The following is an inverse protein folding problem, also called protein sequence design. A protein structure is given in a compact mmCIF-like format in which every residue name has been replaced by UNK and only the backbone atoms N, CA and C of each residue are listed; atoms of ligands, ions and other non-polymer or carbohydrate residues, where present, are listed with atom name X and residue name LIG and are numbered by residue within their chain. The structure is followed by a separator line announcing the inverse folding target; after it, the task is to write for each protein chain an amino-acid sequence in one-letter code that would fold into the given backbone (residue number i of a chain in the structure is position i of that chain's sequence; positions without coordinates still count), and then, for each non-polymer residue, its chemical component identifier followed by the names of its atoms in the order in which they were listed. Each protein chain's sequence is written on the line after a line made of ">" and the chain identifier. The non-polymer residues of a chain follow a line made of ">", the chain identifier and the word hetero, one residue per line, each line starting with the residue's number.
data_IF_954766689244
#
_entry.id   IF_954766689244
#
_cell.length_a   1.000
_cell.length_b   1.000
_cell.length_c   1.000
_cell.angle_alpha   90.00
_cell.angle_beta   90.00
_cell.angle_gamma   90.00
#
_symmetry.space_group_name_H-M   'P 1'
#
loop_
_entity.id
_entity.type
_entity.pdbx_description
1 polymer ?
#
# COMPACT_ATOMS: atom_id res chain seq x y z
N UNK A 1 17.20 -16.78 -13.95
CA UNK A 1 16.43 -15.61 -13.03
C UNK A 1 15.48 -15.12 -13.86
N UNK A 2 14.07 -14.97 -13.46
CA UNK A 2 13.07 -14.15 -14.10
C UNK A 2 13.30 -12.98 -14.16
N UNK A 3 13.28 -11.88 -15.63
CA UNK A 3 13.64 -10.27 -15.32
C UNK A 3 12.50 -9.72 -15.62
N UNK A 4 11.72 -8.59 -14.85
CA UNK A 4 10.69 -8.05 -15.18
C UNK A 4 10.93 -7.16 -16.69
N UNK A 5 10.67 -7.49 -17.41
CA UNK A 5 10.26 -6.90 -18.73
C UNK A 5 9.20 -5.72 -18.65
N UNK A 6 8.82 -4.46 -18.64
CA UNK A 6 7.48 -4.06 -18.10
C UNK A 6 6.81 -3.78 -19.48
N UNK A 7 7.84 -3.65 -21.17
CA UNK A 7 6.95 -3.72 -22.51
C UNK A 7 6.51 -4.37 -22.85
N UNK A 8 6.46 -5.74 -22.32
CA UNK A 8 6.01 -7.12 -22.81
C UNK A 8 4.57 -7.39 -21.43
N UNK A 9 4.46 -6.08 -20.97
CA UNK A 9 2.93 -5.85 -20.62
C UNK A 9 1.97 -4.71 -21.38
N UNK A 10 2.17 -4.68 -22.50
CA UNK A 10 1.21 -3.71 -23.33
C UNK A 10 -0.17 -4.06 -23.75
N UNK A 11 -0.99 -3.82 -24.02
CA UNK A 11 -2.05 -4.76 -24.00
C UNK A 11 -3.22 -3.48 -24.60
N UNK A 12 -3.62 -3.82 -26.07
CA UNK A 12 -4.43 -2.79 -26.62
C UNK A 12 -5.58 -3.66 -26.51
N UNK A 13 -6.77 -2.46 -25.90
CA UNK A 13 -8.18 -2.98 -25.94
C UNK A 13 -9.08 -2.00 -26.88
N UNK A 14 -9.88 -2.27 -27.54
CA UNK A 14 -10.88 -1.74 -28.26
C UNK A 14 -11.76 -1.87 -27.95
N UNK A 15 -12.57 -0.25 -27.58
CA UNK A 15 -13.65 0.29 -26.71
C UNK A 15 -14.72 0.88 -27.71
N UNK A 16 -15.46 1.07 -27.25
CA UNK A 16 -16.69 2.37 -27.84
C UNK A 16 -16.53 3.52 -26.55
N UNK A 17 -16.42 4.57 -27.30
CA UNK A 17 -16.04 5.70 -26.09
C UNK A 17 -17.18 7.07 -26.77
N UNK A 18 -17.97 7.50 -25.83
CA UNK A 18 -18.40 8.17 -26.12
C UNK A 18 -18.08 10.23 -26.25
N UNK A 19 -17.91 10.65 -27.10
CA UNK A 19 -17.78 12.23 -26.75
C UNK A 19 -19.01 12.77 -26.41
N UNK A 20 -18.64 13.46 -25.31
CA UNK A 20 -19.59 14.41 -24.19
C UNK A 20 -19.28 15.49 -24.05
N UNK A 21 -20.12 16.81 -23.42
CA UNK A 21 -19.39 17.99 -23.20
C UNK A 21 -18.86 17.83 -21.66
N UNK A 22 -17.81 19.03 -21.40
CA UNK A 22 -17.51 18.45 -20.32
C UNK A 22 -18.23 18.57 -19.49
N UNK A 23 -19.44 19.55 -19.60
CA UNK A 23 -20.71 19.60 -18.27
C UNK A 23 -21.15 18.36 -17.82
N UNK A 24 -21.44 17.47 -18.75
CA UNK A 24 -22.30 16.48 -18.94
C UNK A 24 -21.67 15.38 -18.11
N UNK A 25 -20.23 15.37 -17.82
CA UNK A 25 -19.47 13.88 -17.59
C UNK A 25 -20.43 13.35 -15.97
N UNK A 26 -21.09 13.72 -15.10
CA UNK A 26 -21.47 13.86 -14.39
C UNK A 26 -22.64 13.45 -14.17
N UNK A 27 -23.53 14.01 -14.92
CA UNK A 27 -24.80 13.20 -15.47
C UNK A 27 -24.71 11.89 -16.41
N UNK A 28 -23.61 11.54 -17.14
CA UNK A 28 -23.48 10.50 -17.90
C UNK A 28 -22.48 8.89 -17.28
N UNK A 29 -21.98 9.82 -15.84
CA UNK A 29 -21.41 8.60 -15.14
C UNK A 29 -22.56 7.83 -14.22
N UNK A 30 -23.81 8.63 -13.77
CA UNK A 30 -24.66 8.53 -12.80
C UNK A 30 -25.46 7.66 -13.94
N UNK A 31 -26.27 7.83 -15.13
CA UNK A 31 -27.05 7.28 -15.83
C UNK A 31 -26.26 6.10 -16.76
N UNK A 32 -25.21 5.86 -16.98
CA UNK A 32 -24.55 4.91 -17.66
C UNK A 32 -23.86 3.70 -16.65
N UNK A 33 -24.00 3.99 -15.08
CA UNK A 33 -23.48 3.21 -13.89
C UNK A 33 -23.52 1.50 -13.79
N UNK A 34 -22.40 1.00 -14.25
CA UNK A 34 -22.74 -0.51 -14.59
C UNK A 34 -22.47 -0.96 -16.37
N UNK A 35 -22.41 0.62 -17.16
CA UNK A 35 -22.01 0.59 -18.34
C UNK A 35 -20.69 1.01 -18.86
N UNK A 36 -20.28 1.48 -18.01
CA UNK A 36 -18.61 2.31 -18.08
C UNK A 36 -17.33 1.42 -17.39
N UNK A 37 -16.55 1.46 -18.56
CA UNK A 37 -14.87 0.76 -18.35
C UNK A 37 -14.80 0.74 -16.59
N UNK A 38 -14.81 -0.43 -16.39
CA UNK A 38 -14.33 -0.39 -14.87
C UNK A 38 -13.31 -1.33 -14.99
N UNK A 39 -11.96 -0.71 -14.69
CA UNK A 39 -10.59 -1.24 -14.78
C UNK A 39 -9.74 -0.60 -13.48
N UNK A 40 -9.10 -1.46 -13.24
CA UNK A 40 -8.23 -0.65 -12.28
C UNK A 40 -7.27 0.75 -12.55
N UNK A 41 -7.25 1.33 -12.03
CA UNK A 41 -6.35 2.48 -11.98
C UNK A 41 -6.55 3.45 -13.71
N UNK A 42 -7.86 2.91 -14.48
CA UNK A 42 -8.22 3.41 -15.36
C UNK A 42 -8.85 4.23 -15.45
N UNK A 43 -9.18 5.54 -15.93
CA UNK A 43 -10.18 6.71 -15.71
C UNK A 43 -11.10 6.30 -16.70
N UNK A 44 -12.19 6.25 -16.84
CA UNK A 44 -13.71 5.95 -17.59
C UNK A 44 -13.49 7.48 -18.67
N UNK A 45 -13.28 8.51 -17.72
CA UNK A 45 -13.18 9.78 -18.40
C UNK A 45 -11.98 10.08 -18.84
N UNK A 46 -11.86 10.58 -19.85
CA UNK A 46 -10.19 10.75 -20.61
C UNK A 46 -9.92 12.28 -21.23
N UNK A 47 -9.51 12.94 -22.04
CA UNK A 47 -9.41 14.18 -22.45
C UNK A 47 -9.88 13.80 -24.27
N UNK A 48 -10.38 14.62 -24.90
CA UNK A 48 -10.81 14.20 -26.41
C UNK A 48 -9.51 14.73 -27.06
N UNK A 49 -9.11 13.98 -27.19
CA UNK A 49 -7.72 14.44 -28.07
C UNK A 49 -7.91 13.46 -29.75
N UNK A 50 -9.02 12.61 -29.85
CA UNK A 50 -9.97 12.58 -31.11
C UNK A 50 -9.90 13.05 -32.06
N UNK A 51 -10.32 13.24 -33.57
CA UNK A 51 -10.48 14.04 -34.63
C UNK A 51 -12.26 14.66 -34.41
N UNK A 52 -12.06 15.90 -34.15
CA UNK A 52 -13.27 16.84 -34.09
C UNK A 52 -13.03 16.76 -32.39
N UNK A 53 -12.33 15.81 -31.66
CA UNK A 53 -12.45 17.03 -30.23
C UNK A 53 -11.59 18.17 -29.72
N UNK A 54 -12.33 18.52 -28.69
CA UNK A 54 -11.94 19.98 -27.82
C UNK A 54 -11.82 20.19 -26.51
N UNK A 55 -11.44 20.82 -26.67
CA UNK A 55 -11.17 21.64 -24.76
C UNK A 55 -12.44 21.34 -24.00
N UNK A 56 -13.58 21.48 -24.44
CA UNK A 56 -14.79 21.34 -23.89
C UNK A 56 -15.30 20.31 -24.53
N UNK A 57 -15.21 19.14 -24.88
CA UNK A 57 -15.29 17.53 -24.59
C UNK A 57 -14.39 16.55 -24.04
N UNK A 58 -14.56 15.40 -23.89
CA UNK A 58 -14.54 14.33 -23.14
C UNK A 58 -14.52 13.12 -23.92
N UNK A 59 -13.99 12.28 -23.86
CA UNK A 59 -14.38 10.29 -23.93
C UNK A 59 -14.82 10.08 -23.02
N UNK A 60 -15.56 9.39 -22.90
CA UNK A 60 -16.03 8.82 -21.73
C UNK A 60 -16.34 6.94 -22.00
N UNK A 61 -15.44 6.45 -21.50
CA UNK A 61 -15.04 4.99 -22.09
C UNK A 61 -16.26 4.18 -21.66
N UNK A 62 -16.93 3.65 -22.52
CA UNK A 62 -17.75 2.73 -22.02
C UNK A 62 -17.29 0.79 -21.65
N UNK A 63 -18.20 0.43 -21.25
CA UNK A 63 -17.62 -1.07 -20.73
C UNK A 63 -17.29 -2.18 -22.00
N UNK A 64 -16.49 -3.21 -21.95
CA UNK A 64 -16.62 -3.76 -22.63
C UNK A 64 -17.46 -4.59 -23.89
N UNK A 65 -18.77 -5.16 -22.88
CA UNK A 65 -20.27 -5.17 -23.22
C UNK A 65 -21.07 -4.68 -24.72
N UNK A 66 -20.19 -3.24 -24.45
CA UNK A 66 -20.90 -2.46 -25.70
C UNK A 66 -19.86 -2.28 -27.19
N UNK A 67 -20.16 -3.18 -27.44
CA UNK A 67 -19.82 -3.61 -29.04
C UNK A 67 -19.54 -2.80 -29.89
N UNK A 68 -20.14 -1.74 -30.57
CA UNK A 68 -20.12 -1.07 -31.47
C UNK A 68 -20.66 0.56 -31.45
N UNK A 69 -20.37 1.25 -32.46
CA UNK A 69 -21.07 2.57 -32.35
C UNK A 69 -22.60 2.70 -32.27
N UNK A 70 -23.48 1.34 -32.82
CA UNK A 70 -24.60 1.38 -32.43
C UNK A 70 -24.97 1.75 -31.31
N UNK A 71 -23.76 1.34 -30.48
CA UNK A 71 -24.56 0.94 -28.87
C UNK A 71 -24.84 -0.19 -28.46
N UNK A 72 -24.91 -1.81 -29.23
CA UNK A 72 -25.19 -2.55 -28.80
C UNK A 72 -24.88 -3.28 -27.84
N UNK A 73 -25.60 -3.36 -26.89
CA UNK A 73 -24.95 -4.16 -25.21
C UNK A 73 -25.44 -3.09 -24.41
N UNK A 74 -25.85 -2.09 -25.02
CA UNK A 74 -26.59 -1.06 -23.61
C UNK A 74 -28.54 -1.10 -23.87
N UNK A 75 -29.17 -1.19 -22.47
CA UNK A 75 -30.46 -1.07 -22.47
C UNK A 75 -30.42 -0.20 -23.76
N UNK A 76 -31.89 0.05 -24.38
CA UNK A 76 -32.63 0.54 -25.12
C UNK A 76 -33.08 2.08 -24.57
N UNK A 77 -33.59 2.61 -23.06
CA UNK A 77 -33.73 3.54 -22.59
C UNK A 77 -32.51 3.87 -22.28
N UNK A 78 -30.74 3.77 -22.12
CA UNK A 78 -29.78 3.84 -21.94
C UNK A 78 -29.62 4.82 -23.49
N UNK A 79 -29.53 4.02 -24.80
CA UNK A 79 -29.33 4.50 -26.06
C UNK A 79 -29.89 5.50 -26.68
N UNK A 80 -31.54 5.84 -26.42
CA UNK A 80 -32.33 6.70 -26.42
C UNK A 80 -31.38 8.10 -25.84
N UNK A 81 -31.15 7.71 -24.45
CA UNK A 81 -30.60 8.92 -23.59
C UNK A 81 -29.81 9.52 -23.91
N UNK A 82 -28.43 8.68 -24.68
CA UNK A 82 -26.88 8.97 -25.03
C UNK A 82 -27.28 9.89 -26.76
N UNK A 83 -28.44 9.34 -27.38
CA UNK A 83 -28.55 9.97 -28.31
C UNK A 83 -29.37 11.48 -28.11
N UNK A 84 -30.29 11.50 -27.19
CA UNK A 84 -31.14 13.00 -26.97
C UNK A 84 -30.63 13.58 -25.92
N UNK A 85 -28.80 13.62 -25.68
CA UNK A 85 -28.32 14.60 -25.12
C UNK A 85 -26.94 14.38 -25.70
N UNK A 86 -27.41 14.22 -27.11
CA UNK A 86 -26.27 14.33 -28.62
C UNK A 86 -24.51 14.04 -28.26
N UNK A 87 -24.83 12.83 -27.39
CA UNK A 87 -23.31 12.44 -27.25
C UNK A 87 -22.91 11.51 -28.81
N UNK A 88 -21.81 11.59 -28.75
CA UNK A 88 -21.26 10.71 -30.35
C UNK A 88 -20.46 9.43 -29.96
N UNK A 89 -21.39 8.10 -30.43
CA UNK A 89 -20.34 6.91 -30.27
C UNK A 89 -19.36 7.24 -31.42
N UNK A 90 -18.00 6.64 -31.16
CA UNK A 90 -16.99 6.73 -31.76
C UNK A 90 -16.17 5.36 -31.34
N UNK A 91 -15.57 4.71 -32.25
CA UNK A 91 -14.52 3.44 -31.97
C UNK A 91 -13.16 4.10 -31.20
N UNK A 92 -12.95 3.41 -30.70
CA UNK A 92 -11.60 4.13 -29.11
C UNK A 92 -10.64 2.81 -28.90
N UNK A 93 -9.33 2.93 -29.16
CA UNK A 93 -8.34 2.03 -29.15
C UNK A 93 -7.25 2.98 -27.86
N UNK A 94 -7.19 1.58 -27.09
CA UNK A 94 -6.45 2.30 -25.71
C UNK A 94 -5.48 1.38 -25.12
N UNK A 95 -4.34 2.02 -25.30
CA UNK A 95 -3.10 0.90 -24.91
C UNK A 95 -2.96 0.82 -23.51
N UNK A 96 -3.23 -0.34 -22.96
CA UNK A 96 -2.78 -0.76 -21.57
C UNK A 96 -1.76 -1.26 -20.80
N UNK A 97 -0.64 -0.23 -20.53
CA UNK A 97 0.93 -0.38 -20.35
C UNK A 97 1.38 -1.17 -18.72
N UNK A 98 2.27 -1.44 -18.49
CA UNK A 98 2.56 -2.29 -16.95
C UNK A 98 1.64 -1.34 -15.60
N UNK A 99 1.47 0.06 -16.09
CA UNK A 99 1.38 0.52 -15.35
C UNK A 99 -0.07 0.93 -14.86
N UNK A 100 -0.63 0.18 -15.38
CA UNK A 100 -2.21 -0.05 -15.30
C UNK A 100 -2.54 -0.84 -14.61
N UNK A 101 -1.88 -2.32 -14.76
CA UNK A 101 -2.14 -3.62 -14.41
C UNK A 101 -1.90 -3.29 -12.76
N UNK A 102 -2.43 -4.14 -12.12
CA UNK A 102 -2.57 -4.62 -10.38
C UNK A 102 -0.95 -5.54 -10.38
N UNK A 103 -0.60 -5.75 -9.14
CA UNK A 103 0.32 -6.27 -8.94
C UNK A 103 0.07 -8.11 -9.44
N UNK A 104 -1.58 -8.54 -8.74
CA UNK A 104 -1.94 -9.27 -9.12
C UNK A 104 -1.66 -10.16 -10.51
N UNK A 105 -2.65 -8.93 -11.71
CA UNK A 105 -2.29 -9.20 -12.86
C UNK A 105 -1.24 -9.07 -13.28
N UNK A 106 0.14 -8.45 -13.05
CA UNK A 106 1.32 -8.42 -13.39
C UNK A 106 2.09 -10.13 -12.92
N UNK A 107 2.23 -10.30 -11.67
CA UNK A 107 2.32 -11.47 -10.97
C UNK A 107 1.80 -12.98 -11.92
N UNK A 108 0.46 -12.71 -11.72
CA UNK A 108 0.03 -14.07 -12.79
C UNK A 108 0.30 -14.14 -13.78
N UNK A 109 1.00 -13.39 -14.71
CA UNK A 109 1.55 -13.31 -15.84
C UNK A 109 3.16 -14.20 -15.93
N UNK A 110 3.81 -13.94 -14.53
CA UNK A 110 5.27 -13.87 -14.52
C UNK A 110 5.11 -15.36 -13.90
N UNK A 111 4.51 -15.87 -13.41
CA UNK A 111 5.01 -16.87 -12.05
C UNK A 111 4.24 -18.07 -13.03
N UNK A 112 4.37 -18.85 -12.55
CA UNK A 112 4.12 -20.05 -13.39
C UNK A 112 2.78 -20.90 -13.01
N UNK A 113 1.72 -20.98 -13.88
CA UNK A 113 0.30 -21.44 -14.24
C UNK A 113 0.08 -22.18 -12.81
N UNK A 114 -0.73 -21.43 -12.00
CA UNK A 114 -1.52 -22.37 -10.71
C UNK A 114 -0.29 -22.49 -9.18
N UNK A 115 0.46 -21.16 -9.41
CA UNK A 115 1.35 -20.58 -8.55
C UNK A 115 0.44 -19.67 -7.16
N UNK A 116 0.27 -19.79 -6.44
CA UNK A 116 -0.29 -18.57 -5.78
C UNK A 116 0.27 -17.64 -5.71
N UNK A 117 -0.49 -16.09 -5.92
CA UNK A 117 0.28 -15.16 -6.21
C UNK A 117 0.35 -13.84 -5.05
N UNK A 118 1.83 -13.80 -4.23
CA UNK A 118 1.57 -13.17 -2.92
C UNK A 118 1.21 -11.69 -3.40
N UNK A 119 0.26 -10.98 -3.26
CA UNK A 119 -0.35 -10.01 -2.98
C UNK A 119 -0.58 -9.27 -1.49
N UNK A 120 -0.72 -10.20 -0.60
CA UNK A 120 -0.34 -9.66 0.82
C UNK A 120 1.09 -9.09 1.12
N UNK A 121 1.27 -8.00 1.75
CA UNK A 121 2.18 -7.84 2.42
C UNK A 121 1.89 -6.84 3.44
N UNK A 122 3.15 -7.13 4.75
CA UNK A 122 2.97 -6.11 6.07
C UNK A 122 3.68 -5.07 5.52
N UNK A 123 3.16 -3.28 5.82
CA UNK A 123 3.87 -2.56 5.67
C UNK A 123 4.47 -1.82 7.03
N UNK A 124 5.70 -1.27 7.07
CA UNK A 124 6.37 -0.55 8.43
C UNK A 124 7.10 0.50 7.80
N UNK A 125 5.99 1.36 8.13
CA UNK A 125 6.64 3.28 7.33
C UNK A 125 6.62 2.84 5.89
N UNK A 126 8.01 2.82 5.17
CA UNK A 126 8.24 2.54 3.36
C UNK A 126 8.84 1.50 3.43
N UNK A 127 8.82 0.42 4.55
CA UNK A 127 9.37 -0.95 4.26
C UNK A 127 7.85 -2.15 4.10
N UNK A 128 7.92 -2.89 3.03
CA UNK A 128 7.21 -3.79 2.87
C UNK A 128 8.23 -4.89 3.37
N UNK A 129 7.28 -5.67 4.04
CA UNK A 129 7.77 -7.43 3.99
C UNK A 129 6.37 -8.41 3.92
N UNK A 130 7.26 -9.27 2.61
CA UNK A 130 6.94 -10.87 2.14
C UNK A 130 7.31 -11.93 3.13
N UNK A 131 5.99 -13.35 3.67
CA UNK A 131 6.19 -14.04 3.72
C UNK A 131 6.51 -15.12 2.27
N UNK A 132 7.62 -15.42 1.50
CA UNK A 132 7.16 -15.94 0.50
C UNK A 132 7.73 -17.94 0.91
N UNK A 133 6.47 -18.53 -0.12
CA UNK A 133 6.98 -19.97 0.43
C UNK A 133 7.76 -20.63 -0.40
N UNK A 134 8.39 -21.95 -0.45
CA UNK A 134 9.28 -22.31 -1.13
C UNK A 134 9.49 -22.15 -2.48
N UNK A 135 8.06 -22.42 -3.11
CA UNK A 135 7.66 -22.29 -4.38
C UNK A 135 8.18 -21.15 -5.51
N UNK A 136 8.18 -20.35 -4.33
CA UNK A 136 8.15 -18.85 -5.06
C UNK A 136 9.04 -18.26 -4.63
N UNK A 137 10.63 -18.32 -3.97
CA UNK A 137 11.69 -18.44 -3.84
C UNK A 137 12.42 -17.93 -5.18
N UNK A 138 12.28 -18.54 -6.19
CA UNK A 138 13.00 -18.81 -7.62
C UNK A 138 12.68 -17.10 -8.27
N UNK A 139 11.41 -16.75 -7.54
CA UNK A 139 10.52 -15.64 -8.43
C UNK A 139 10.82 -14.53 -7.12
N UNK A 140 11.51 -14.53 -5.63
CA UNK A 140 11.44 -13.23 -5.30
C UNK A 140 11.59 -12.06 -5.82
N UNK A 141 13.10 -11.66 -6.69
CA UNK A 141 13.42 -10.76 -6.75
C UNK A 141 12.66 -9.79 -7.96
N UNK A 142 11.48 -10.67 -8.82
CA UNK A 142 10.55 -10.29 -9.21
C UNK A 142 9.17 -9.90 -9.03
N UNK A 143 9.25 -11.08 -7.55
CA UNK A 143 8.00 -10.57 -7.08
C UNK A 143 8.26 -9.26 -6.26
N UNK A 144 9.23 -8.69 -6.04
CA UNK A 144 10.24 -7.94 -5.03
C UNK A 144 9.81 -6.66 -5.59
N UNK A 145 10.55 -6.79 -6.84
CA UNK A 145 10.18 -5.38 -7.99
C UNK A 145 8.73 -4.44 -8.14
N UNK A 146 7.84 -5.89 -8.58
CA UNK A 146 6.35 -5.49 -9.01
C UNK A 146 6.16 -5.24 -8.17
N UNK A 147 6.01 -5.53 -6.79
CA UNK A 147 5.46 -4.81 -5.65
C UNK A 147 5.95 -3.54 -5.50
N UNK A 148 7.16 -3.20 -5.29
CA UNK A 148 7.63 -1.83 -4.91
C UNK A 148 7.40 -0.80 -6.10
N UNK A 149 7.18 -1.14 -7.52
CA UNK A 149 6.83 -0.48 -8.63
C UNK A 149 5.27 -0.23 -8.54
N UNK A 150 4.94 -1.14 -7.97
CA UNK A 150 2.96 -0.71 -7.72
C UNK A 150 2.39 -0.03 -6.82
N UNK A 151 3.52 0.13 -5.60
CA UNK A 151 2.76 0.96 -4.45
C UNK A 151 3.60 2.08 -4.34
N UNK A 152 3.34 3.21 -4.66
CA UNK A 152 4.49 4.37 -4.51
C UNK A 152 4.30 4.58 -2.99
N UNK A 153 4.16 4.45 -1.98
CA UNK A 153 4.48 4.38 -0.76
C UNK A 153 5.62 3.35 -0.62
N UNK A 154 6.12 2.87 -1.11
CA UNK A 154 7.10 1.69 -0.42
C UNK A 154 8.88 2.35 -1.19
N UNK A 155 10.08 2.07 -0.36
CA UNK A 155 10.95 2.59 -0.52
C UNK A 155 12.03 0.94 -0.92
N UNK A 156 11.42 -0.05 -0.02
CA UNK A 156 12.38 -0.98 0.63
C UNK A 156 11.35 -2.23 0.35
N UNK A 157 11.55 -3.83 -0.52
CA UNK A 157 10.46 -4.53 0.00
C UNK A 157 11.58 -5.93 0.40
N UNK A 158 11.11 -6.68 1.46
CA UNK A 158 12.14 -7.48 2.43
C UNK A 158 11.11 -8.98 2.05
N UNK A 159 11.98 -9.96 2.40
CA UNK A 159 11.27 -11.47 3.00
C UNK A 159 12.08 -12.02 3.82
N UNK A 160 11.29 -12.42 4.83
CA UNK A 160 11.22 -12.70 6.38
C UNK A 160 11.75 -14.25 5.79
N UNK A 161 13.19 -14.26 6.30
CA UNK A 161 13.60 -15.73 5.84
C UNK A 161 13.16 -16.66 6.78
N UNK A 162 13.62 -16.56 8.15
CA UNK A 162 13.36 -17.64 9.09
C UNK A 162 12.28 -17.32 10.42
N UNK A 163 11.43 -18.08 11.04
CA UNK A 163 11.17 -17.63 12.55
C UNK A 163 11.81 -17.28 13.10
N UNK A 164 11.92 -16.29 14.42
CA UNK A 164 12.27 -16.29 15.28
C UNK A 164 12.75 -16.68 16.66
N UNK A 165 14.28 -17.14 16.47
CA UNK A 165 14.94 -17.83 17.11
C UNK A 165 15.79 -17.02 18.19
N UNK A 166 15.87 -16.42 18.24
CA UNK A 166 16.63 -15.55 18.54
C UNK A 166 16.49 -14.77 19.69
N UNK A 167 17.18 -14.36 20.93
CA UNK A 167 17.11 -13.99 22.13
C UNK A 167 16.22 -12.55 22.06
N UNK A 168 16.52 -11.39 20.71
CA UNK A 168 16.28 -10.51 20.54
C UNK A 168 14.61 -9.97 19.53
N UNK A 169 14.31 -10.95 19.93
CA UNK A 169 13.31 -11.29 18.65
C UNK A 169 13.27 -10.55 17.31
N UNK A 170 14.33 -10.29 16.71
CA UNK A 170 14.62 -9.77 15.12
C UNK A 170 14.61 -11.11 14.44
N UNK A 171 13.85 -10.54 13.10
CA UNK A 171 13.73 -11.41 11.83
C UNK A 171 15.10 -11.36 11.14
N UNK A 172 15.34 -12.35 11.00
CA UNK A 172 16.58 -11.86 9.64
C UNK A 172 15.72 -11.78 8.14
N UNK A 173 16.19 -10.62 7.67
CA UNK A 173 15.28 -10.34 6.24
C UNK A 173 16.13 -10.35 5.30
N UNK A 174 15.74 -10.38 3.96
CA UNK A 174 16.90 -9.97 2.64
C UNK A 174 15.75 -9.56 2.03
N UNK A 175 16.67 -8.53 1.23
CA UNK A 175 16.22 -7.53 0.71
C UNK A 175 15.83 -8.09 -1.05
N UNK A 176 14.51 -8.00 -1.44
CA UNK A 176 14.33 -8.33 -2.48
C UNK A 176 14.28 -7.32 -3.63
N UNK A 177 13.86 -5.91 -3.05
CA UNK A 177 14.15 -4.88 -3.91
C UNK A 177 13.99 -3.28 -3.34
N UNK A 178 14.87 -2.18 -3.56
CA UNK A 178 14.86 -1.21 -3.25
C UNK A 178 15.94 -0.86 -2.69
N UNK A 179 15.84 0.11 -1.70
CA UNK A 179 16.92 0.72 -0.87
C UNK A 179 17.35 -0.32 0.59
N UNK A 180 18.59 -0.43 0.64
CA UNK A 180 18.90 -1.45 1.05
C UNK A 180 18.80 -0.71 2.52
N UNK A 181 18.66 0.78 2.94
CA UNK A 181 18.06 0.95 4.40
C UNK A 181 16.56 0.62 4.28
N UNK A 182 17.05 -0.07 6.07
CA UNK A 182 15.19 -0.26 6.54
C UNK A 182 14.93 0.69 7.83
N UNK A 183 15.99 1.74 8.06
CA UNK A 183 15.56 2.80 8.59
C UNK A 183 14.45 3.42 8.40
N UNK A 184 13.18 3.39 9.39
CA UNK A 184 12.00 3.86 8.50
C UNK A 184 11.29 4.67 9.96
N UNK A 185 9.78 5.45 9.60
CA UNK A 185 8.89 5.72 10.33
C UNK A 185 7.41 5.36 10.73
N UNK A 186 6.98 5.21 11.55
CA UNK A 186 6.08 4.77 11.39
C UNK A 186 4.82 6.28 12.48
N UNK A 187 3.58 5.61 12.84
CA UNK A 187 3.07 6.61 13.55
C UNK A 187 1.90 5.66 14.21
N UNK A 188 1.69 5.84 15.43
CA UNK A 188 0.73 5.11 16.13
C UNK A 188 0.27 5.70 17.16
N UNK A 189 -0.96 5.67 18.28
CA UNK A 189 -1.48 6.28 18.86
C UNK A 189 -0.73 7.76 19.53
N UNK A 190 -0.64 8.55 18.70
CA UNK A 190 0.17 10.06 19.34
C UNK A 190 1.29 10.00 19.25
N UNK A 191 1.91 9.24 18.73
CA UNK A 191 3.47 8.92 19.27
C UNK A 191 3.97 8.99 17.68
N UNK A 192 5.26 8.94 17.44
CA UNK A 192 5.83 9.48 15.76
C UNK A 192 7.17 7.93 16.36
N UNK A 193 7.78 6.89 15.97
CA UNK A 193 8.30 5.88 16.10
C UNK A 193 9.43 6.01 14.73
N UNK A 194 10.75 6.04 15.32
CA UNK A 194 11.89 5.59 13.98
C UNK A 194 12.03 4.37 14.85
N UNK A 195 12.95 3.43 13.67
CA UNK A 195 13.29 2.45 14.08
C UNK A 195 13.81 1.85 12.40
N UNK A 196 15.12 0.76 13.18
CA UNK A 196 15.65 -0.05 12.32
C UNK A 196 15.07 -1.46 12.23
N UNK A 197 14.18 -1.70 10.91
CA UNK A 197 13.48 -2.65 10.75
C UNK A 197 14.39 -4.16 10.77
N UNK A 198 15.36 -3.98 10.65
CA UNK A 198 15.80 -5.14 10.97
C UNK A 198 16.36 -5.61 12.07
N UNK A 199 16.74 -4.09 12.77
CA UNK A 199 17.30 -4.73 14.26
C UNK A 199 16.43 -4.81 15.72
N UNK A 200 15.26 -4.30 15.57
CA UNK A 200 14.23 -4.16 16.46
C UNK A 200 13.10 -5.44 16.16
N UNK A 201 12.11 -5.31 17.09
CA UNK A 201 11.07 -5.89 16.67
C UNK A 201 9.88 -4.84 16.39
N UNK A 202 9.30 -4.87 15.76
CA UNK A 202 7.92 -4.46 15.10
C UNK A 202 7.03 -5.28 14.91
N UNK A 203 5.51 -4.64 14.98
CA UNK A 203 4.29 -5.07 14.95
C UNK A 203 2.94 -4.91 14.83
N UNK A 204 2.76 -3.96 13.62
CA UNK A 204 2.19 -2.97 13.11
C UNK A 204 0.37 -3.61 13.84
N UNK A 205 0.25 -5.00 13.73
CA UNK A 205 -0.89 -5.75 14.24
C UNK A 205 -1.63 -5.31 15.32
N UNK A 206 0.03 -5.19 16.96
CA UNK A 206 -0.16 -4.95 18.23
C UNK A 206 -1.04 -3.40 17.95
N UNK A 207 -1.03 -2.26 17.34
CA UNK A 207 -1.18 -1.07 17.80
C UNK A 207 -2.82 -0.91 18.65
N UNK A 208 -3.78 -1.72 18.39
CA UNK A 208 -4.55 -1.55 19.52
C UNK A 208 -4.81 -2.18 20.69
N UNK A 209 -3.84 -3.41 20.84
CA UNK A 209 -3.16 -4.10 22.00
C UNK A 209 -2.64 -2.71 22.47
N UNK A 210 -1.69 -2.06 21.93
CA UNK A 210 -0.83 -1.02 22.95
C UNK A 210 -1.43 -0.39 22.79
N UNK A 211 -2.46 0.55 22.72
CA UNK A 211 -3.54 1.45 22.73
C UNK A 211 -4.44 1.01 24.32
N UNK A 212 -4.42 -0.48 24.21
CA UNK A 212 -5.95 -1.02 25.05
C UNK A 212 -5.04 -0.91 26.89
N UNK A 213 -3.65 -1.39 26.48
CA UNK A 213 -2.71 -0.86 27.96
C UNK A 213 -2.94 0.01 28.01
N UNK A 214 -2.39 0.96 27.60
CA UNK A 214 -2.01 2.95 27.69
C UNK A 214 -3.29 3.29 28.55
N UNK A 215 -4.44 2.80 27.54
CA UNK A 215 -6.22 3.66 28.23
C UNK A 215 -6.29 3.51 29.56
N UNK A 216 -5.47 2.19 29.94
CA UNK A 216 -5.50 1.99 31.48
C UNK A 216 -4.65 2.72 33.04
N UNK A 217 -3.75 3.13 32.02
CA UNK A 217 -2.86 4.13 32.73
C UNK A 217 -3.56 5.09 33.19
N UNK A 218 -3.52 5.87 34.35
CA UNK A 218 -3.98 7.24 34.30
C UNK A 218 -3.08 8.33 34.63
N UNK A 219 -3.55 9.23 34.48
CA UNK A 219 -2.31 10.34 34.80
C UNK A 219 -1.87 10.28 35.87
N UNK A 220 -0.53 10.54 35.99
CA UNK A 220 0.29 11.04 37.02
C UNK A 220 1.40 9.45 37.17
N UNK A 221 0.17 8.75 36.86
CA UNK A 221 0.72 7.14 37.09
C UNK A 221 2.38 6.81 36.76
N UNK A 222 2.94 5.53 37.59
CA UNK A 222 4.23 5.11 37.22
C UNK A 222 4.06 4.05 36.20
N UNK A 223 4.37 3.39 34.92
CA UNK A 223 4.76 2.84 34.26
C UNK A 223 5.91 1.97 34.34
N UNK A 224 6.42 0.64 34.60
CA UNK A 224 7.49 0.02 34.25
C UNK A 224 7.89 -0.85 33.28
N UNK A 225 8.23 -0.97 32.48
CA UNK A 225 7.86 -1.19 30.83
C UNK A 225 9.35 -1.85 30.71
N UNK A 226 9.06 -3.42 31.59
CA UNK A 226 10.60 -3.94 31.91
C UNK A 226 10.98 -4.63 30.02
N UNK A 227 9.77 -5.02 28.80
CA UNK A 227 10.38 -5.45 27.44
C UNK A 227 9.86 -4.28 26.35
N UNK A 228 10.62 -2.88 26.67
CA UNK A 228 9.64 -1.87 26.17
C UNK A 228 9.86 -1.66 24.45
N UNK A 229 10.88 -2.62 24.05
CA UNK A 229 11.00 -2.19 22.30
C UNK A 229 11.92 -1.19 22.38
N UNK A 230 10.95 -0.63 21.07
CA UNK A 230 11.22 1.09 20.60
C UNK A 230 10.02 1.89 21.39
N UNK A 231 9.03 1.78 22.23
CA UNK A 231 8.81 2.53 22.99
C UNK A 231 6.99 2.21 22.81
N UNK A 232 6.67 1.12 22.04
CA UNK A 232 5.04 1.24 21.91
C UNK A 232 4.00 1.47 23.36
N UNK A 233 4.56 1.29 24.21
CA UNK A 233 3.50 1.55 25.43
C UNK A 233 3.97 2.80 25.91
N UNK A 234 4.89 2.34 26.06
CA UNK A 234 5.76 3.79 27.01
C UNK A 234 6.12 5.13 26.39
N UNK A 235 5.82 5.82 25.45
CA UNK A 235 6.08 6.72 24.53
C UNK A 235 4.13 7.47 24.61
N UNK A 236 3.49 6.53 24.25
CA UNK A 236 1.93 6.86 24.63
C UNK A 236 1.70 7.44 25.92
N UNK A 237 1.84 6.41 26.90
CA UNK A 237 2.06 6.40 28.60
C UNK A 237 2.42 7.99 28.53
N UNK A 238 3.42 8.13 28.23
CA UNK A 238 4.28 9.78 28.70
C UNK A 238 3.46 10.95 27.83
N UNK A 239 3.11 10.47 26.93
CA UNK A 239 2.22 11.51 26.21
C UNK A 239 1.04 11.87 27.00
N UNK A 240 0.61 10.99 27.70
CA UNK A 240 -0.92 11.13 28.73
C UNK A 240 -0.29 11.96 29.95
N UNK A 241 1.13 11.62 30.29
CA UNK A 241 1.72 12.88 31.76
C UNK A 241 1.93 11.68 32.22
N UNK A 242 2.08 9.75 32.34
CA UNK A 242 2.76 9.07 33.14
C UNK A 242 3.86 9.31 33.22
N UNK A 243 4.74 8.97 34.61
CA UNK A 243 6.30 8.60 34.36
C UNK A 243 6.69 7.07 33.97
N UNK A 244 7.67 6.69 33.46
CA UNK A 244 7.83 5.55 32.70
C UNK A 244 9.15 5.40 33.02
N UNK A 245 9.56 4.02 33.22
CA UNK A 245 10.74 3.65 33.19
C UNK A 245 10.45 2.11 32.22
N UNK A 246 11.34 2.46 31.25
CA UNK A 246 11.20 2.08 29.90
C UNK A 246 12.63 1.06 29.91
N UNK A 247 12.64 -0.27 29.57
CA UNK A 247 13.81 -1.22 29.51
C UNK A 247 13.63 -2.34 28.13
N UNK A 248 14.71 -2.33 27.91
CA UNK A 248 14.96 -3.46 26.61
C UNK A 248 16.16 -3.99 26.47
N UNK A 249 16.20 -5.20 26.37
CA UNK A 249 17.83 -6.07 26.38
C UNK A 249 18.45 -5.51 25.13
N UNK A 250 17.55 -5.41 23.74
CA UNK A 250 18.49 -5.17 23.00
C UNK A 250 19.12 -3.90 22.78
N UNK A 251 20.27 -3.40 22.88
CA UNK A 251 20.99 -2.38 22.57
C UNK A 251 20.56 -1.66 21.58
N UNK A 252 20.00 -2.27 20.13
CA UNK A 252 19.29 -1.18 18.93
C UNK A 252 17.95 -0.61 19.69
N UNK A 253 17.29 -1.27 20.01
CA UNK A 253 15.38 -1.31 20.47
C UNK A 253 16.32 0.24 21.38
N UNK A 254 17.21 -0.14 22.63
CA UNK A 254 17.07 0.74 23.64
C UNK A 254 17.65 2.03 23.13
N UNK A 255 18.42 2.30 21.53
CA UNK A 255 19.26 3.41 21.16
C UNK A 255 17.56 4.05 20.59
N UNK A 256 17.08 3.33 19.48
CA UNK A 256 16.07 3.98 18.77
C UNK A 256 14.55 4.82 20.33
N UNK A 257 14.76 3.75 21.15
CA UNK A 257 13.87 3.88 22.70
C UNK A 257 14.23 6.06 22.80
N UNK A 258 15.40 5.66 23.10
CA UNK A 258 15.17 7.14 23.68
C UNK A 258 15.85 8.15 22.51
N UNK A 259 16.00 7.98 21.13
CA UNK A 259 15.62 8.69 20.15
C UNK A 259 14.47 9.62 20.07
N UNK A 260 13.20 7.87 20.20
CA UNK A 260 11.90 8.05 20.06
C UNK A 260 11.24 8.83 21.27
N UNK A 261 12.06 9.10 22.02
CA UNK A 261 11.99 9.92 23.21
C UNK A 261 12.26 11.44 23.39
N UNK A 262 12.97 11.53 22.57
CA UNK A 262 13.68 12.95 21.98
C UNK A 262 12.55 13.47 20.88
N UNK A 263 12.29 12.50 20.39
CA UNK A 263 11.68 13.12 19.27
C UNK A 263 9.83 13.05 19.21
N UNK A 264 9.69 12.41 20.11
CA UNK A 264 8.19 12.64 21.06
C UNK A 264 7.90 13.72 21.78
N UNK A 265 9.28 14.54 22.34
CA UNK A 265 9.34 15.42 23.67
C UNK A 265 8.72 15.48 24.79
N UNK A 266 9.02 13.84 24.74
CA UNK A 266 8.78 13.60 26.64
C UNK A 266 10.33 13.03 27.54
N UNK A 267 11.35 13.96 27.17
CA UNK A 267 12.44 13.21 27.80
C UNK A 267 11.96 13.76 29.86
N UNK A 268 11.61 13.96 30.17
CA UNK A 268 11.21 14.54 31.37
C UNK A 268 10.50 13.19 32.00
N UNK A 269 9.60 12.59 31.39
CA UNK A 269 8.55 11.57 31.77
C UNK A 269 9.68 10.02 31.31
N UNK A 270 10.28 10.02 30.48
CA UNK A 270 10.89 8.65 30.32
C UNK A 270 12.17 8.45 30.73
N UNK A 271 12.44 7.55 31.48
CA UNK A 271 13.83 7.37 31.77
C UNK A 271 14.18 5.83 30.89
N UNK A 272 14.81 5.44 30.44
CA UNK A 272 15.45 4.45 29.35
C UNK A 272 16.73 3.51 29.98
N UNK A 273 16.43 2.38 30.54
CA UNK A 273 17.36 1.47 30.41
C UNK A 273 17.63 0.57 29.29
N UNK A 274 18.84 -0.03 29.41
CA UNK A 274 19.37 -1.03 28.62
C UNK A 274 20.24 -2.64 29.47
N UNK A 275 19.15 -3.26 29.96
CA UNK A 275 19.51 -4.27 31.37
C UNK A 275 18.54 -5.41 30.93
N UNK A 276 19.02 -6.51 31.44
CA UNK A 276 18.18 -7.87 31.52
C UNK A 276 17.19 -7.63 32.46
N UNK A 277 16.02 -7.53 31.79
CA UNK A 277 14.71 -7.44 33.05
C UNK A 277 14.85 -8.54 33.66
N UNK A 278 15.62 -9.14 33.99
CA UNK A 278 15.51 -9.66 35.22
C UNK A 278 16.68 -9.86 36.14
N UNK A 279 17.23 -8.89 36.23
CA UNK A 279 17.87 -8.40 36.78
C UNK A 279 18.13 -7.18 38.43
#
# INVERSE_FOLDING_TARGET
>A
MVTLDRSAFSEVIRLVALRIRAQQCSTFMKRLNGHILARPKVRPIIPDEAEGGSAQTRLLLLAETVLDTELRGLPEELRAFVLEEGAVPLAHERTLGYDLLTVEQVLRRLLPQGMEVPSAFEQVGHVAHVNLREEQLPYKAVIGQVLLDKNARLRSVVNKVESISNELRVFPMELLAGEPSLVTKVRENGATFELDYREVYWNSRLEREHWRVVEQIGEGEVLCDMMAGIGPFALPAALRGSKVYANDLNPHSAHWLRRNVVANKVPRNVQCYNLCGRA
#
